data_IF_131698522767
#
_entry.id   IF_131698522767
#
_cell.length_a   1.000
_cell.length_b   1.000
_cell.length_c   1.000
_cell.angle_alpha   90.00
_cell.angle_beta   90.00
_cell.angle_gamma   90.00
#
_symmetry.space_group_name_H-M   'P 1'
#
loop_
_entity.id
_entity.type
_entity.pdbx_description
1 polymer ?
#
# COMPACT_ATOMS: atom_id res chain seq x y z
N UNK A 1 -18.70 -1.95 11.42
CA UNK A 1 -19.05 -0.48 12.57
C UNK A 1 -18.03 -0.60 13.18
N UNK A 2 -17.71 -1.04 14.56
CA UNK A 2 -16.85 -1.50 15.00
C UNK A 2 -14.93 -0.97 15.21
N UNK A 3 -14.82 -1.13 13.48
CA UNK A 3 -13.50 -1.10 13.34
C UNK A 3 -12.87 0.45 13.26
N UNK A 4 -14.16 1.42 13.43
CA UNK A 4 -13.67 2.84 12.81
C UNK A 4 -13.90 3.27 13.96
N UNK A 5 -14.36 3.06 15.26
CA UNK A 5 -14.40 3.33 16.60
C UNK A 5 -13.23 3.39 17.45
N UNK A 6 -12.25 2.11 16.99
CA UNK A 6 -10.77 1.93 17.06
C UNK A 6 -9.62 2.74 16.38
N UNK A 7 -10.34 3.56 15.66
CA UNK A 7 -9.27 4.47 14.79
C UNK A 7 -8.90 5.70 15.87
N UNK A 8 -7.52 5.86 15.74
CA UNK A 8 -7.05 6.68 16.77
C UNK A 8 -7.04 8.36 15.83
N UNK A 9 -8.44 8.62 15.53
CA UNK A 9 -8.97 9.57 14.77
C UNK A 9 -9.85 10.78 15.31
N UNK A 10 -9.48 11.85 15.09
CA UNK A 10 -10.64 12.84 15.96
C UNK A 10 -12.24 12.25 15.23
N UNK A 11 -13.10 12.92 15.67
CA UNK A 11 -14.82 12.49 15.52
C UNK A 11 -14.89 13.06 13.74
N UNK A 12 -14.44 14.02 13.48
CA UNK A 12 -14.82 14.53 11.78
C UNK A 12 -14.21 13.57 11.14
N UNK A 13 -13.09 12.54 11.15
CA UNK A 13 -12.13 12.13 10.38
C UNK A 13 -12.57 10.72 10.06
N UNK A 14 -13.04 10.13 11.80
CA UNK A 14 -14.25 9.02 11.54
C UNK A 14 -15.31 9.01 10.89
N UNK A 15 -15.68 9.73 10.57
CA UNK A 15 -17.02 10.34 10.05
C UNK A 15 -16.59 10.12 8.42
N UNK A 16 -15.75 10.93 8.31
CA UNK A 16 -15.55 10.82 6.58
C UNK A 16 -14.91 9.59 6.15
N UNK A 17 -13.99 8.63 7.41
CA UNK A 17 -13.96 7.08 6.83
C UNK A 17 -15.04 6.16 7.03
N UNK A 18 -15.98 6.80 7.76
CA UNK A 18 -17.34 6.20 7.98
C UNK A 18 -18.10 6.31 6.32
N UNK A 19 -18.77 7.34 5.96
CA UNK A 19 -19.30 7.40 4.53
C UNK A 19 -18.22 6.88 3.22
N UNK A 20 -16.92 6.78 3.86
CA UNK A 20 -16.06 5.96 2.66
C UNK A 20 -16.39 4.82 2.85
N UNK A 21 -16.40 4.17 4.20
CA UNK A 21 -17.01 2.42 4.39
C UNK A 21 -18.19 2.25 3.93
N UNK A 22 -19.07 2.91 3.63
CA UNK A 22 -20.20 2.80 3.00
C UNK A 22 -20.38 2.91 1.69
N UNK A 23 -19.80 4.11 0.80
CA UNK A 23 -19.48 3.96 -0.32
C UNK A 23 -18.69 2.15 -0.93
N UNK A 24 -17.72 2.24 -0.26
CA UNK A 24 -16.50 1.05 -0.64
C UNK A 24 -17.06 -0.29 -0.50
N UNK A 25 -18.49 -0.67 0.68
CA UNK A 25 -19.18 -1.40 0.85
C UNK A 25 -19.89 -1.72 -0.36
N UNK A 26 -20.56 -0.84 -1.24
CA UNK A 26 -21.58 -0.56 -2.34
C UNK A 26 -21.16 -1.16 -3.62
N UNK A 27 -19.66 -1.23 -3.68
CA UNK A 27 -18.92 -1.04 -4.96
C UNK A 27 -18.01 -2.89 -4.94
N UNK A 28 -17.65 -3.09 -3.85
CA UNK A 28 -16.52 -4.18 -3.43
C UNK A 28 -17.63 -5.41 -3.20
N UNK A 29 -16.98 -6.61 -3.97
CA UNK A 29 -17.14 -7.63 -3.96
C UNK A 29 -17.25 -8.63 -1.76
N UNK A 30 -17.74 -9.07 -1.40
CA UNK A 30 -17.48 -9.81 -0.28
C UNK A 30 -16.20 -10.00 0.27
N UNK A 31 -15.82 -10.47 -0.60
CA UNK A 31 -13.98 -10.57 -0.37
C UNK A 31 -13.09 -9.38 -0.65
N UNK A 32 -13.29 -8.95 -1.76
CA UNK A 32 -12.75 -7.40 -2.27
C UNK A 32 -12.77 -6.76 -0.63
N UNK A 33 -14.10 -6.14 0.03
CA UNK A 33 -14.19 -5.89 1.00
C UNK A 33 -13.82 -5.84 2.70
N UNK A 34 -13.57 -7.89 2.71
CA UNK A 34 -12.91 -8.40 3.82
C UNK A 34 -11.18 -8.01 3.49
N UNK A 35 -11.06 -8.23 2.14
CA UNK A 35 -9.08 -8.16 2.37
C UNK A 35 -9.25 -6.64 2.56
N UNK A 36 -9.97 -5.37 2.03
CA UNK A 36 -9.43 -4.17 2.35
C UNK A 36 -9.86 -3.72 3.57
N UNK A 37 -10.49 -4.26 4.67
CA UNK A 37 -10.70 -4.18 5.92
C UNK A 37 -9.79 -4.90 6.83
N UNK A 38 -9.42 -6.06 6.22
CA UNK A 38 -7.89 -6.47 7.16
C UNK A 38 -6.59 -5.89 6.39
N UNK A 39 -6.48 -5.41 5.62
CA UNK A 39 -5.63 -4.31 5.05
C UNK A 39 -5.42 -3.19 5.91
N UNK A 40 -6.60 -2.73 5.97
CA UNK A 40 -6.65 -1.00 7.10
C UNK A 40 -5.88 -1.69 8.53
N UNK A 41 -7.14 -2.76 9.17
CA UNK A 41 -6.37 -3.31 10.50
C UNK A 41 -4.96 -3.64 10.24
N UNK A 42 -4.37 -4.00 9.40
CA UNK A 42 -3.03 -4.42 9.22
C UNK A 42 -2.18 -2.67 9.23
N UNK A 43 -2.35 -1.92 8.56
CA UNK A 43 -1.62 -0.68 8.86
C UNK A 43 -2.51 -0.03 10.11
N UNK A 44 -3.35 -0.03 10.51
CA UNK A 44 -3.44 0.57 11.69
C UNK A 44 -2.18 -0.17 12.85
N UNK A 45 -2.46 -1.52 12.80
CA UNK A 45 -1.51 -1.66 13.75
C UNK A 45 0.00 -1.52 13.61
N UNK A 46 0.66 -1.60 12.02
CA UNK A 46 1.66 -0.91 11.91
C UNK A 46 1.98 0.21 11.97
N UNK A 47 0.78 1.34 11.92
CA UNK A 47 0.95 2.79 12.06
C UNK A 47 1.03 3.33 13.44
N UNK A 48 0.51 2.52 14.37
CA UNK A 48 0.85 2.81 15.91
C UNK A 48 2.33 2.56 16.11
N UNK A 49 2.87 1.59 15.86
CA UNK A 49 4.11 1.42 16.10
C UNK A 49 5.41 2.44 15.13
N UNK A 50 5.07 2.61 14.34
CA UNK A 50 6.13 3.80 13.27
C UNK A 50 5.72 4.92 13.01
N UNK A 51 3.82 5.49 13.57
CA UNK A 51 3.47 6.68 12.60
C UNK A 51 3.43 7.58 14.39
N UNK A 52 2.31 6.83 15.19
CA UNK A 52 2.23 7.21 16.82
C UNK A 52 2.83 7.45 17.76
N UNK A 53 3.54 6.08 17.97
CA UNK A 53 4.25 5.82 18.72
C UNK A 53 5.89 6.29 18.91
N UNK A 54 6.22 6.92 18.12
CA UNK A 54 7.63 7.50 18.12
C UNK A 54 7.64 8.95 18.99
N UNK A 55 8.52 8.13 20.03
CA UNK A 55 8.68 9.07 21.31
C UNK A 55 8.89 10.27 20.42
N UNK A 56 8.95 11.57 21.05
CA UNK A 56 9.75 12.87 20.91
C UNK A 56 11.19 12.99 20.68
N UNK A 57 11.82 12.31 21.33
CA UNK A 57 13.50 12.26 21.31
C UNK A 57 14.13 12.52 19.53
N UNK A 58 13.38 11.82 18.90
CA UNK A 58 13.73 12.11 17.59
C UNK A 58 13.60 13.18 16.71
N UNK A 59 13.23 14.03 17.09
CA UNK A 59 13.30 15.94 16.49
C UNK A 59 11.91 15.88 16.03
N UNK A 60 10.77 16.73 16.62
CA UNK A 60 9.81 17.48 16.77
C UNK A 60 9.10 17.06 15.57
N UNK A 61 8.65 16.08 14.90
CA UNK A 61 7.42 15.33 13.96
C UNK A 61 6.31 16.15 15.01
N UNK A 62 5.52 17.33 14.70
CA UNK A 62 4.32 17.34 15.50
C UNK A 62 3.40 16.38 15.82
N UNK A 63 2.88 15.59 16.80
CA UNK A 63 1.36 15.20 16.33
C UNK A 63 0.25 15.35 15.77
N UNK A 64 0.46 16.83 15.26
CA UNK A 64 -0.77 17.08 14.54
C UNK A 64 -0.39 16.15 12.45
N UNK A 65 1.00 16.39 12.69
CA UNK A 65 1.12 15.84 11.01
C UNK A 65 1.61 14.23 11.17
N UNK A 66 1.69 13.41 12.60
CA UNK A 66 1.51 12.11 13.05
C UNK A 66 -0.37 11.44 12.23
N UNK A 67 -0.78 12.77 12.90
CA UNK A 67 -2.37 11.80 13.03
C UNK A 67 -2.94 12.38 11.32
N UNK A 68 -2.40 13.01 10.82
CA UNK A 68 -2.57 13.67 9.38
C UNK A 68 -1.86 12.13 8.36
N UNK A 69 -1.02 11.82 8.69
CA UNK A 69 -0.31 11.08 7.92
C UNK A 69 -1.37 9.49 8.01
N UNK A 70 -1.47 9.37 9.56
CA UNK A 70 -2.70 8.20 9.50
C UNK A 70 -3.66 8.37 9.18
N UNK A 71 -4.30 9.51 8.93
CA UNK A 71 -5.70 9.63 8.52
C UNK A 71 -5.62 9.60 6.70
N UNK A 72 -4.68 9.95 6.54
CA UNK A 72 -4.20 9.58 5.05
C UNK A 72 -3.85 8.35 4.42
N UNK A 73 -3.08 7.55 5.29
CA UNK A 73 -2.99 5.81 5.07
C UNK A 73 -4.13 4.98 5.45
N UNK A 74 -5.49 6.07 6.11
CA UNK A 74 -6.39 5.00 6.42
C UNK A 74 -7.40 4.88 5.07
N UNK A 75 -7.22 6.07 4.26
CA UNK A 75 -8.04 6.70 3.38
C UNK A 75 -7.55 5.59 2.09
N UNK A 76 -5.57 5.76 1.89
CA UNK A 76 -5.36 4.65 0.95
C UNK A 76 -5.28 3.54 1.16
N UNK A 77 -5.22 2.96 2.63
CA UNK A 77 -5.24 1.91 2.74
C UNK A 77 -7.27 1.17 2.58
N UNK A 78 -8.28 2.13 2.47
CA UNK A 78 -9.12 1.94 2.01
C UNK A 78 -10.02 1.68 0.36
N UNK A 79 -8.73 2.32 -0.14
CA UNK A 79 -8.97 2.39 -1.87
C UNK A 79 -8.48 1.85 -2.34
N UNK A 80 -7.51 1.19 -2.09
CA UNK A 80 -5.82 0.76 -2.57
C UNK A 80 -6.38 -0.07 -3.60
N UNK A 81 -7.25 -1.21 -3.16
CA UNK A 81 -7.90 -1.90 -4.38
C UNK A 81 -9.29 -1.46 -5.17
N UNK A 82 -9.61 -0.14 -5.42
CA UNK A 82 -10.79 0.09 -5.73
C UNK A 82 -10.58 0.43 -7.65
N UNK A 83 -9.50 0.13 -8.25
CA UNK A 83 -9.37 0.03 -9.24
C UNK A 83 -9.75 -1.72 -9.68
N UNK A 84 -9.81 -2.61 -8.52
CA UNK A 84 -10.23 -3.93 -9.18
C UNK A 84 -11.73 -4.43 -9.14
N UNK A 85 -12.26 -2.96 -8.91
CA UNK A 85 -13.82 -3.31 -9.57
C UNK A 85 -13.98 -3.37 -10.80
N UNK A 86 -13.15 -2.74 -11.67
CA UNK A 86 -13.16 -2.28 -13.12
C UNK A 86 -12.36 -4.23 -13.91
N UNK A 87 -12.48 -3.54 -15.30
CA UNK A 87 -11.90 -4.76 -16.27
C UNK A 87 -10.92 -3.98 -16.81
N UNK A 88 -10.34 -4.57 -17.43
CA UNK A 88 -8.68 -4.73 -17.87
C UNK A 88 -8.75 -3.64 -18.77
N UNK A 89 -9.78 -3.52 -20.11
CA UNK A 89 -10.08 -2.52 -20.75
C UNK A 89 -10.16 -1.54 -20.48
N UNK A 90 -11.16 -1.18 -19.59
CA UNK A 90 -11.27 0.32 -18.87
C UNK A 90 -9.95 0.44 -17.97
N UNK A 91 -9.42 0.00 -17.43
CA UNK A 91 -8.36 0.22 -16.49
C UNK A 91 -7.34 0.57 -18.21
N UNK A 92 -6.82 0.20 -19.01
CA UNK A 92 -6.33 0.35 -19.55
C UNK A 92 -6.06 1.59 -20.66
N UNK A 93 -7.83 1.75 -20.65
CA UNK A 93 -8.19 3.37 -21.48
C UNK A 93 -7.95 4.39 -20.70
N UNK A 94 -8.07 4.28 -19.44
CA UNK A 94 -7.97 5.40 -18.35
C UNK A 94 -6.59 5.25 -18.13
N UNK A 95 -5.69 4.22 -18.07
CA UNK A 95 -4.23 4.60 -18.37
C UNK A 95 -3.61 5.59 -18.86
N UNK A 96 -3.75 4.80 -20.56
CA UNK A 96 -3.95 5.32 -21.50
C UNK A 96 -3.76 7.02 -21.74
N UNK A 97 -5.08 7.74 -21.15
CA UNK A 97 -5.76 9.04 -21.16
C UNK A 97 -5.16 10.13 -20.37
N UNK A 98 -5.18 9.44 -19.09
CA UNK A 98 -4.83 9.68 -17.71
C UNK A 98 -3.52 10.15 -17.10
N UNK A 99 -2.49 9.13 -17.53
CA UNK A 99 -1.25 8.46 -17.09
C UNK A 99 -0.17 8.68 -17.87
N UNK A 100 -0.13 10.25 -18.47
CA UNK A 100 0.91 10.20 -19.25
C UNK A 100 2.72 10.39 -18.61
N UNK A 101 2.85 9.87 -18.06
CA UNK A 101 4.08 9.56 -17.17
C UNK A 101 4.56 8.22 -16.93
N UNK A 102 3.49 7.27 -17.38
CA UNK A 102 3.87 5.64 -17.79
C UNK A 102 4.74 5.22 -18.61
N UNK A 103 6.04 5.65 -17.83
CA UNK A 103 7.36 5.12 -19.14
C UNK A 103 7.20 3.88 -18.73
N UNK A 104 6.00 3.42 -19.01
CA UNK A 104 5.63 1.93 -19.16
C UNK A 104 5.79 1.42 -20.55
N UNK A 105 6.41 0.03 -20.48
CA UNK A 105 6.22 -0.28 -21.90
C UNK A 105 4.93 -0.96 -21.75
N UNK A 106 4.46 -1.04 -23.55
CA UNK A 106 3.44 -1.88 -23.81
C UNK A 106 3.32 -3.20 -23.00
N UNK A 107 4.06 -3.92 -22.50
CA UNK A 107 3.86 -4.83 -21.53
C UNK A 107 3.34 -4.19 -20.25
N UNK A 108 3.90 -3.40 -19.81
CA UNK A 108 3.35 -2.68 -18.32
C UNK A 108 2.09 -2.33 -18.47
N UNK A 109 1.07 -2.27 -19.55
CA UNK A 109 -0.32 -2.13 -19.90
C UNK A 109 -0.85 -3.42 -19.95
N UNK A 110 -0.35 -4.33 -20.36
CA UNK A 110 -1.01 -5.83 -19.45
C UNK A 110 -0.90 -6.44 -18.55
N UNK A 111 0.00 -5.96 -17.41
CA UNK A 111 -0.40 -6.39 -16.14
C UNK A 111 -1.48 -5.53 -15.43
N UNK A 112 -2.41 -6.25 -15.73
CA UNK A 112 -3.39 -5.65 -14.48
C UNK A 112 -3.03 -5.62 -12.68
N UNK A 113 -2.14 -6.11 -12.21
CA UNK A 113 -1.76 -5.69 -10.81
C UNK A 113 -0.85 -4.52 -11.14
N UNK A 114 -0.65 -3.88 -12.01
CA UNK A 114 -0.23 -2.43 -12.27
C UNK A 114 -1.13 -1.50 -12.71
N UNK A 115 -1.73 -1.96 -13.57
CA UNK A 115 -3.02 -1.14 -13.58
C UNK A 115 -4.18 -0.68 -12.93
N UNK A 116 -4.84 -1.42 -12.14
CA UNK A 116 -5.94 -1.24 -11.05
C UNK A 116 -4.90 -0.78 -9.80
N UNK A 117 -3.60 -0.29 -9.56
CA UNK A 117 -3.21 1.13 -8.96
C UNK A 117 -2.80 1.97 -9.67
N UNK A 118 -2.61 2.18 -10.78
CA UNK A 118 -2.49 3.29 -11.31
C UNK A 118 -3.67 3.98 -12.02
N UNK A 119 -4.42 3.41 -12.65
CA UNK A 119 -5.72 3.64 -13.23
C UNK A 119 -6.71 3.90 -12.10
N UNK A 120 -7.05 2.99 -10.65
CA UNK A 120 -7.19 3.01 -9.99
C UNK A 120 -7.34 4.21 -8.80
N UNK A 121 -6.10 4.77 -8.54
CA UNK A 121 -6.01 6.23 -8.03
C UNK A 121 -6.44 7.18 -8.86
N UNK A 122 -6.24 7.02 -10.41
CA UNK A 122 -7.09 7.97 -10.82
C UNK A 122 -8.50 8.49 -10.67
N UNK A 123 -9.06 7.27 -10.72
CA UNK A 123 -10.96 6.67 -10.56
C UNK A 123 -11.54 7.03 -9.31
N UNK A 124 -10.23 6.76 -8.20
CA UNK A 124 -10.91 6.60 -7.34
C UNK A 124 -10.49 8.53 -6.85
N UNK A 125 -9.71 8.81 -6.88
CA UNK A 125 -9.08 10.50 -7.16
C UNK A 125 -10.35 11.55 -7.57
N UNK A 126 -11.56 11.00 -8.68
CA UNK A 126 -12.25 11.76 -9.26
C UNK A 126 -13.89 11.26 -8.26
N UNK A 127 -13.95 9.28 -8.21
CA UNK A 127 -15.04 9.38 -7.69
C UNK A 127 -15.22 9.62 -6.14
N UNK A 128 -14.18 9.36 -5.30
CA UNK A 128 -14.05 9.88 -3.99
C UNK A 128 -14.18 11.76 -3.70
N UNK A 129 -13.37 12.99 -4.54
CA UNK A 129 -13.36 13.86 -4.69
C UNK A 129 -11.91 14.00 -3.93
N UNK A 130 -10.65 13.17 -3.95
CA UNK A 130 -9.35 13.26 -3.08
C UNK A 130 -8.68 13.92 -4.52
N UNK A 131 -7.87 14.97 -3.94
CA UNK A 131 -6.72 15.68 -4.64
C UNK A 131 -5.79 15.50 -3.61
N UNK A 132 -5.28 14.96 -2.67
CA UNK A 132 -4.67 15.09 -1.92
C UNK A 132 -3.66 13.82 -2.70
N UNK A 133 -2.55 14.72 -3.04
CA UNK A 133 -0.98 13.77 -4.08
C UNK A 133 -0.86 12.27 -3.36
N UNK A 134 -0.29 12.55 -1.60
CA UNK A 134 0.34 11.89 -1.09
C UNK A 134 -1.01 10.49 -0.73
N UNK A 135 -1.91 10.47 -0.84
CA UNK A 135 -3.33 9.27 -0.57
C UNK A 135 -3.22 8.81 -2.13
N UNK A 136 -3.19 9.56 -2.94
CA UNK A 136 -3.71 9.17 -4.57
C UNK A 136 -1.93 7.98 -5.05
N UNK A 137 -0.66 8.86 -4.22
CA UNK A 137 0.22 7.89 -4.49
C UNK A 137 0.57 6.85 -4.00
N UNK A 138 0.09 6.57 -2.94
CA UNK A 138 -0.21 5.54 -1.97
C UNK A 138 -1.21 4.49 -2.70
N UNK A 139 -2.04 4.76 -2.81
CA UNK A 139 -3.14 3.95 -3.57
C UNK A 139 -1.93 3.41 -5.33
N UNK A 140 -1.94 4.29 -5.82
CA UNK A 140 -1.40 4.09 -7.36
C UNK A 140 -0.02 3.00 -7.05
N UNK A 141 0.76 2.90 -5.68
CA UNK A 141 2.52 1.98 -5.88
C UNK A 141 1.95 1.33 -5.09
N UNK A 142 0.74 1.22 -4.42
CA UNK A 142 0.67 -0.04 -3.12
C UNK A 142 1.11 -1.33 -3.69
N UNK A 143 1.14 -1.70 -4.87
CA UNK A 143 0.94 -3.01 -5.48
C UNK A 143 2.90 -3.25 -5.76
N UNK A 144 3.57 -2.24 -6.71
CA UNK A 144 5.02 -2.48 -7.30
C UNK A 144 6.23 -1.52 -6.37
N UNK A 145 5.19 -0.40 -5.28
CA UNK A 145 6.33 0.28 -5.15
C UNK A 145 6.45 1.51 -5.95
N UNK A 146 7.94 2.17 -5.08
CA UNK A 146 8.85 3.09 -6.34
C UNK A 146 9.85 3.09 -5.21
N UNK A 147 11.16 4.08 -5.46
CA UNK A 147 11.78 4.39 -5.28
C UNK A 147 11.82 5.49 -3.98
N UNK A 148 12.02 5.68 -2.67
CA UNK A 148 11.82 6.63 -1.70
C UNK A 148 10.75 6.60 -0.81
N UNK A 149 10.06 5.32 -0.72
CA UNK A 149 8.76 5.39 -0.28
C UNK A 149 8.74 5.85 1.23
N UNK A 150 7.57 6.41 1.46
CA UNK A 150 7.25 7.46 2.74
C UNK A 150 7.01 5.97 3.54
N UNK A 151 7.09 6.64 5.16
CA UNK A 151 6.40 5.81 5.88
C UNK A 151 5.19 4.79 5.87
N UNK A 152 4.28 5.53 5.50
CA UNK A 152 2.86 5.14 5.11
C UNK A 152 2.87 4.51 3.95
N UNK A 153 3.71 4.72 3.08
CA UNK A 153 3.82 4.03 1.92
C UNK A 153 4.07 2.64 1.89
N UNK A 154 5.25 2.73 2.88
CA UNK A 154 6.00 0.88 3.51
C UNK A 154 5.17 0.43 3.71
N UNK A 155 4.26 0.93 4.59
CA UNK A 155 2.84 0.76 5.86
C UNK A 155 2.17 -0.28 4.68
N UNK A 156 1.53 0.60 3.71
CA UNK A 156 0.70 0.08 2.90
C UNK A 156 0.86 -1.28 2.04
N UNK A 157 1.90 -1.09 1.59
CA UNK A 157 2.82 -2.07 0.21
C UNK A 157 2.94 -2.88 1.46
N UNK A 158 3.05 -3.16 2.65
CA UNK A 158 3.86 -4.31 3.46
C UNK A 158 2.29 -5.38 3.82
N UNK A 159 1.45 -4.15 4.34
CA UNK A 159 0.18 -4.50 4.81
C UNK A 159 -0.65 -5.27 3.61
N UNK A 160 -0.55 -4.97 2.47
CA UNK A 160 -2.01 -5.84 1.49
C UNK A 160 -0.91 -7.27 1.19
N UNK A 161 0.42 -7.39 1.52
CA UNK A 161 0.82 -8.63 1.62
C UNK A 161 1.08 -9.55 2.78
N UNK A 162 0.91 -8.81 3.58
CA UNK A 162 0.70 -9.68 4.98
C UNK A 162 -0.63 -9.98 5.99
N UNK A 163 -1.71 -9.17 5.33
CA UNK A 163 -2.69 -8.63 6.13
C UNK A 163 -3.28 -10.34 6.51
N UNK A 164 -4.02 -10.37 7.58
CA UNK A 164 -4.14 -11.85 8.27
C UNK A 164 -4.96 -12.68 7.41
N UNK A 165 -5.34 -12.30 6.09
CA UNK A 165 -6.21 -13.32 5.17
C UNK A 165 -5.28 -13.83 4.10
N UNK A 166 -4.03 -13.05 4.26
CA UNK A 166 -2.89 -14.07 3.47
C UNK A 166 -2.46 -15.49 4.18
N UNK A 167 -2.31 -16.44 3.32
CA UNK A 167 -1.36 -17.23 3.93
C UNK A 167 -0.69 -18.09 2.53
N UNK A 168 0.69 -18.21 2.98
CA UNK A 168 1.55 -18.54 2.41
C UNK A 168 2.65 -18.22 3.36
N UNK A 169 3.65 -19.47 2.76
CA UNK A 169 5.33 -19.83 4.04
C UNK A 169 5.35 -19.03 4.59
N UNK A 170 5.99 -17.84 4.15
CA UNK A 170 6.55 -16.96 4.64
C UNK A 170 5.86 -15.94 5.47
N UNK A 171 4.68 -15.81 5.43
CA UNK A 171 3.91 -14.60 6.09
C UNK A 171 3.72 -14.73 7.30
N UNK A 172 4.09 -15.79 7.90
CA UNK A 172 4.17 -15.91 10.18
C UNK A 172 5.11 -14.76 10.29
N UNK A 173 6.45 -15.56 9.90
CA UNK A 173 8.03 -15.18 9.89
C UNK A 173 7.69 -13.27 9.36
N UNK A 174 7.57 -12.83 8.01
CA UNK A 174 6.93 -11.59 7.80
C UNK A 174 6.04 -10.60 8.87
N UNK A 175 4.95 -10.76 9.22
CA UNK A 175 4.28 -10.77 10.05
C UNK A 175 4.96 -10.05 11.53
N UNK A 176 6.11 -11.42 12.34
CA UNK A 176 6.57 -10.83 13.31
C UNK A 176 7.86 -9.70 12.88
N UNK A 177 8.56 -9.82 11.63
CA UNK A 177 9.19 -9.03 11.00
C UNK A 177 9.17 -7.59 10.82
N UNK A 178 7.42 -7.40 10.48
CA UNK A 178 7.56 -6.39 10.41
C UNK A 178 6.82 -5.28 11.68
N UNK A 179 6.52 -6.03 12.82
CA UNK A 179 6.70 -5.54 14.08
C UNK A 179 7.86 -4.79 14.63
N UNK A 180 8.81 -5.65 14.33
CA UNK A 180 10.15 -5.22 14.91
C UNK A 180 11.11 -4.45 14.13
N UNK A 181 11.20 -4.50 12.48
CA UNK A 181 11.79 -3.57 11.62
C UNK A 181 10.95 -3.14 10.48
N UNK A 182 10.42 -2.64 10.13
CA UNK A 182 9.45 -2.09 8.98
C UNK A 182 10.37 -2.32 7.89
N UNK A 183 11.60 -1.42 7.61
CA UNK A 183 12.73 -1.69 6.46
C UNK A 183 13.37 -2.85 6.15
N UNK A 184 13.45 -3.69 7.23
CA UNK A 184 13.74 -4.98 7.05
C UNK A 184 12.58 -6.35 6.39
N UNK A 185 11.56 -6.34 6.91
CA UNK A 185 10.42 -6.62 6.49
C UNK A 185 9.78 -5.71 5.01
N UNK A 186 9.94 -4.66 4.60
CA UNK A 186 9.92 -3.79 3.24
C UNK A 186 10.87 -4.80 2.48
N UNK A 187 12.57 -5.18 2.74
CA UNK A 187 13.17 -5.93 1.89
C UNK A 187 12.70 -7.28 1.90
N UNK A 188 12.64 -7.88 2.32
CA UNK A 188 11.95 -9.25 2.40
C UNK A 188 10.36 -9.90 1.66
N UNK A 189 9.89 -8.29 1.95
CA UNK A 189 8.30 -8.73 1.32
C UNK A 189 8.74 -8.12 -0.14
N UNK A 190 9.34 -7.54 -0.71
CA UNK A 190 9.76 -7.06 -1.67
C UNK A 190 10.24 -8.21 -2.96
N UNK A 191 11.34 -9.07 -2.10
CA UNK A 191 12.29 -9.97 -2.59
C UNK A 191 11.21 -11.09 -2.68
N UNK A 192 10.56 -11.67 -1.90
CA UNK A 192 9.60 -12.30 -2.14
C UNK A 192 8.12 -12.38 -3.32
N UNK A 193 7.84 -11.24 -3.35
CA UNK A 193 7.38 -10.94 -4.09
C UNK A 193 7.96 -10.69 -5.43
N UNK A 194 9.00 -10.43 -6.14
CA UNK A 194 10.03 -10.57 -6.83
C UNK A 194 10.14 -12.16 -7.83
N UNK A 195 10.32 -13.26 -6.23
CA UNK A 195 10.67 -14.72 -6.29
C UNK A 195 9.04 -15.54 -7.07
N UNK A 196 8.29 -14.93 -6.54
CA UNK A 196 6.65 -15.24 -6.84
C UNK A 196 6.95 -15.08 -8.37
N UNK A 197 6.81 -13.87 -8.70
CA UNK A 197 6.63 -13.40 -9.84
C UNK A 197 7.24 -14.26 -10.86
N UNK A 198 8.29 -14.41 -10.82
CA UNK A 198 9.42 -15.21 -11.49
C UNK A 198 8.94 -16.32 -11.19
N UNK A 199 8.86 -17.23 -10.71
CA UNK A 199 8.29 -18.09 -10.08
C UNK A 199 6.44 -18.67 -11.13
N UNK A 200 6.15 -17.65 -11.09
CA UNK A 200 4.67 -17.89 -11.99
C UNK A 200 4.62 -17.32 -13.25
N UNK A 201 5.61 -17.04 -14.05
CA UNK A 201 6.05 -16.94 -15.32
C UNK A 201 5.01 -15.52 -15.59
N UNK A 202 4.95 -14.83 -14.64
CA UNK A 202 4.34 -13.29 -14.90
C UNK A 202 5.40 -12.41 -15.51
N UNK A 203 4.64 -11.43 -15.84
CA UNK A 203 5.46 -10.29 -16.62
C UNK A 203 5.78 -9.51 -15.65
N UNK A 204 7.13 -8.65 -15.33
CA UNK A 204 7.57 -8.14 -14.32
C UNK A 204 7.56 -6.88 -14.49
N UNK A 205 7.10 -5.68 -13.91
CA UNK A 205 6.94 -4.28 -13.93
C UNK A 205 8.68 -3.97 -14.51
N UNK A 206 8.46 -3.24 -15.50
CA UNK A 206 9.84 -2.46 -16.18
C UNK A 206 11.05 -1.71 -14.63
N UNK A 207 9.95 -1.08 -13.84
CA UNK A 207 10.88 -0.23 -12.77
C UNK A 207 10.97 -1.43 -11.37
N UNK A 208 10.90 -2.60 -11.26
CA UNK A 208 11.09 -3.42 -10.66
C UNK A 208 12.48 -3.63 -10.12
N UNK A 209 13.15 -3.80 -11.24
CA UNK A 209 14.95 -3.72 -10.84
C UNK A 209 15.18 -2.25 -10.32
N UNK A 210 15.00 -1.34 -10.70
CA UNK A 210 15.63 0.02 -10.37
C UNK A 210 14.68 0.10 -9.03
N UNK A 211 13.45 -0.22 -8.42
CA UNK A 211 13.68 0.25 -7.23
C UNK A 211 14.19 -1.44 -6.28
N UNK A 212 14.05 -2.17 -6.38
CA UNK A 212 14.87 -3.03 -5.83
C UNK A 212 16.09 -2.54 -5.40
N UNK A 213 17.12 -2.07 -6.70
CA UNK A 213 18.28 -2.23 -6.26
C UNK A 213 18.42 -0.33 -5.49
N UNK A 214 17.13 0.26 -5.39
CA UNK A 214 17.19 1.71 -4.04
C UNK A 214 16.56 0.81 -2.99
N UNK A 215 15.97 -0.14 -2.54
CA UNK A 215 15.50 -0.85 -1.30
C UNK A 215 16.87 -1.46 -1.10
N UNK A 216 17.76 -1.88 -1.68
CA UNK A 216 19.15 -3.19 -1.13
C UNK A 216 19.93 -1.78 -0.82
N UNK A 217 19.99 -1.02 -1.44
CA UNK A 217 21.16 0.29 -1.22
C UNK A 217 20.73 0.99 0.44
N UNK A 218 20.10 0.85 0.36
CA UNK A 218 19.05 1.41 1.63
C UNK A 218 19.16 0.47 3.24
N UNK A 219 18.66 -0.56 2.63
CA UNK A 219 18.36 -1.97 3.86
C UNK A 219 18.89 -3.16 3.38
N UNK A 220 19.62 -3.24 2.32
CA UNK A 220 20.54 -4.28 2.08
C UNK A 220 21.69 -4.80 3.21
N UNK A 221 21.82 -3.97 3.99
CA UNK A 221 23.01 -4.32 4.32
C UNK A 221 22.62 -4.82 5.88
N UNK A 222 21.13 -4.88 6.29
CA UNK A 222 20.32 -4.92 7.65
C UNK A 222 20.36 -6.62 7.55
N UNK A 223 20.28 -7.10 6.28
CA UNK A 223 19.96 -8.64 6.33
C UNK A 223 21.57 -9.32 6.45
N UNK A 224 22.62 -8.95 6.36
CA UNK A 224 23.65 -9.19 6.60
C UNK A 224 24.32 -9.53 7.99
N UNK A 225 23.97 -10.68 8.85
CA UNK A 225 24.23 -11.77 9.56
C UNK A 225 25.75 -12.30 9.06
N UNK A 226 26.56 -12.32 9.72
CA UNK A 226 27.79 -12.39 9.77
C UNK A 226 28.12 -12.85 8.31
N UNK A 227 28.62 -12.76 7.52
CA UNK A 227 29.28 -13.46 5.90
C UNK A 227 30.02 -14.51 5.81
N UNK A 228 29.44 -15.42 6.06
CA UNK A 228 29.91 -17.00 5.88
C UNK A 228 31.20 -17.66 5.27
#
# INVERSE_FOLDING_TARGET
>A
MDFINNLELSQKQKEYIGDLNERVLLVFNPHQYKHTISTLSYCQKLAQIYILDKSPDLGTENIADSNNIYFKLCIAAMLHDYGKIFNLDVLREVALKNISHLNSTESDLEINSILHGFAGAFMAGEEFDIKDDEILKSIKYHTVGYCDMSIADKIIYIADKIEEGRNYAEVVNLRELSLKNINLCLLEVYKNNIIYIIRSNKNIYSETFRIWNNICKFYGGLSNGPRR
#
